data_IF_544708820345
#
_entry.id   IF_544708820345
#
_cell.length_a   1.000
_cell.length_b   1.000
_cell.length_c   1.000
_cell.angle_alpha   90.00
_cell.angle_beta   90.00
_cell.angle_gamma   90.00
#
_symmetry.space_group_name_H-M   'P 1'
#
loop_
_entity.id
_entity.type
_entity.pdbx_description
1 polymer ?
#
# COMPACT_ATOMS: atom_id res chain seq x y z
N UNK A 1 0.72 0.75 12.92
CA UNK A 1 0.99 -0.22 11.74
C UNK A 1 0.77 0.69 10.30
N UNK A 2 -0.58 1.33 10.06
CA UNK A 2 -1.03 1.75 8.85
C UNK A 2 0.06 2.70 8.74
N UNK A 3 0.86 3.77 9.37
CA UNK A 3 2.20 4.72 8.97
C UNK A 3 3.41 3.76 8.24
N UNK A 4 4.20 2.67 9.03
CA UNK A 4 4.93 1.82 8.56
C UNK A 4 4.56 1.78 7.17
N UNK A 5 3.71 1.43 6.83
CA UNK A 5 2.61 0.42 5.52
C UNK A 5 3.25 1.48 4.43
N UNK A 6 2.14 2.46 4.84
CA UNK A 6 2.34 3.81 3.90
C UNK A 6 3.64 4.23 3.71
N UNK A 7 4.59 4.23 4.73
CA UNK A 7 5.71 4.74 4.37
C UNK A 7 6.57 3.49 3.77
N UNK A 8 6.75 2.48 3.52
CA UNK A 8 6.63 1.42 2.66
C UNK A 8 6.03 1.85 1.42
N UNK A 9 5.27 2.08 1.23
CA UNK A 9 4.62 2.73 -0.09
C UNK A 9 5.52 3.49 -0.38
N UNK A 10 5.49 4.79 0.46
CA UNK A 10 6.55 6.06 -0.16
C UNK A 10 8.22 5.61 -0.38
N UNK A 11 8.54 4.40 0.12
CA UNK A 11 9.96 4.22 -0.02
C UNK A 11 10.10 3.46 -1.14
N UNK A 12 9.14 2.42 -1.90
CA UNK A 12 8.92 1.99 -2.74
C UNK A 12 8.56 2.87 -4.12
N UNK A 13 7.66 4.05 -4.10
CA UNK A 13 7.49 5.19 -4.99
C UNK A 13 9.09 5.55 -5.27
N UNK A 14 9.31 6.20 -4.15
CA UNK A 14 11.37 7.10 -4.77
C UNK A 14 12.04 6.20 -5.38
N UNK A 15 12.03 4.72 -5.12
CA UNK A 15 12.33 4.07 -5.21
C UNK A 15 12.74 3.41 -6.64
N UNK A 16 11.35 3.51 -7.38
CA UNK A 16 11.44 3.16 -8.40
C UNK A 16 11.72 4.47 -9.22
N UNK A 17 11.29 5.62 -8.83
CA UNK A 17 11.50 7.15 -9.43
C UNK A 17 13.57 6.80 -9.32
N UNK A 18 14.00 6.28 -8.66
CA UNK A 18 15.41 6.70 -8.78
C UNK A 18 16.42 6.05 -9.68
N UNK A 19 16.13 4.68 -10.53
CA UNK A 19 16.32 4.58 -11.59
C UNK A 19 16.51 5.16 -12.40
N UNK A 20 15.83 6.02 -12.76
CA UNK A 20 15.47 7.14 -14.17
C UNK A 20 16.43 8.15 -13.66
N UNK A 21 16.55 8.72 -12.19
CA UNK A 21 17.40 9.64 -11.89
C UNK A 21 18.99 9.24 -12.35
N UNK A 22 19.83 7.82 -12.19
CA UNK A 22 20.57 7.24 -11.88
C UNK A 22 21.01 6.76 -13.31
N UNK A 23 20.10 7.49 -14.69
CA UNK A 23 20.30 6.90 -15.69
C UNK A 23 20.82 5.54 -16.13
N UNK A 24 19.63 4.72 -14.69
CA UNK A 24 20.61 3.78 -15.46
C UNK A 24 19.18 2.29 -15.84
N UNK A 25 19.35 1.42 -16.27
CA UNK A 25 18.06 0.29 -16.86
C UNK A 25 17.21 0.18 -14.95
N UNK A 26 15.73 0.17 -15.47
CA UNK A 26 15.47 -0.01 -14.07
C UNK A 26 15.01 -1.77 -14.03
N UNK A 27 13.80 -2.01 -13.64
CA UNK A 27 13.03 -3.60 -13.33
C UNK A 27 12.39 -3.78 -14.77
N UNK A 28 12.66 -4.88 -15.08
CA UNK A 28 12.40 -5.50 -16.28
C UNK A 28 10.39 -5.20 -16.46
N UNK A 29 9.89 -5.03 -17.61
CA UNK A 29 8.42 -4.39 -17.43
C UNK A 29 7.83 -6.11 -17.19
N UNK A 30 6.94 -6.19 -16.23
CA UNK A 30 6.19 -7.36 -15.87
C UNK A 30 4.13 -7.24 -16.64
N UNK A 31 4.24 -7.33 -17.86
CA UNK A 31 3.24 -7.03 -18.12
C UNK A 31 2.63 -8.16 -17.97
N UNK A 32 0.87 -7.85 -18.07
CA UNK A 32 0.15 -9.14 -17.80
C UNK A 32 -0.39 -9.43 -19.35
N UNK A 33 -0.51 -11.09 -19.78
CA UNK A 33 -0.94 -11.23 -21.01
C UNK A 33 -1.52 -10.70 -21.85
N UNK A 34 -2.77 -9.80 -22.24
CA UNK A 34 -2.95 -9.04 -22.64
C UNK A 34 -1.82 -7.93 -23.48
N UNK A 35 -1.66 -7.52 -22.31
CA UNK A 35 -0.63 -6.48 -22.48
C UNK A 35 0.84 -6.61 -23.14
N UNK A 36 1.47 -8.24 -22.92
CA UNK A 36 2.36 -8.76 -23.28
C UNK A 36 2.23 -9.18 -24.62
N UNK A 37 1.24 -9.20 -25.38
CA UNK A 37 0.61 -9.64 -26.66
C UNK A 37 0.41 -8.63 -27.78
N UNK A 38 0.57 -7.13 -27.11
CA UNK A 38 0.32 -5.67 -27.38
C UNK A 38 2.03 -5.33 -27.23
N UNK A 39 2.65 -5.97 -26.27
CA UNK A 39 4.16 -4.96 -26.67
C UNK A 39 4.93 -5.95 -26.93
N UNK A 40 5.06 -6.72 -27.06
CA UNK A 40 5.74 -7.97 -28.16
C UNK A 40 6.41 -7.40 -29.25
N UNK A 41 5.94 -6.14 -29.96
CA UNK A 41 6.31 -5.49 -31.31
C UNK A 41 7.02 -4.63 -30.80
N UNK A 42 7.33 -4.20 -29.99
CA UNK A 42 7.48 -2.85 -29.01
C UNK A 42 9.13 -2.56 -28.97
N UNK A 43 9.65 -3.60 -28.84
CA UNK A 43 11.32 -4.25 -28.18
C UNK A 43 11.61 -4.77 -29.72
N UNK A 44 11.27 -4.55 -30.78
CA UNK A 44 11.56 -5.04 -32.13
C UNK A 44 13.11 -3.90 -32.16
N UNK A 45 14.46 -4.32 -32.87
CA UNK A 45 15.53 -3.52 -32.85
C UNK A 45 14.87 -2.55 -34.07
N UNK A 46 15.13 -1.25 -33.76
CA UNK A 46 14.70 -0.05 -35.08
C UNK A 46 13.36 0.63 -35.24
N UNK A 47 12.60 0.24 -33.94
CA UNK A 47 11.64 0.90 -33.58
C UNK A 47 11.37 2.43 -32.97
N UNK A 48 11.18 3.83 -33.19
CA UNK A 48 11.18 4.46 -32.76
C UNK A 48 10.66 4.66 -31.20
N UNK A 49 10.85 4.56 -29.77
CA UNK A 49 9.82 4.35 -28.87
C UNK A 49 8.88 5.91 -29.42
N UNK A 50 9.24 6.84 -29.70
CA UNK A 50 8.58 8.26 -30.02
C UNK A 50 7.41 8.26 -30.65
N UNK A 51 6.71 7.15 -31.22
CA UNK A 51 6.27 6.62 -32.46
C UNK A 51 4.55 5.52 -31.92
N UNK A 52 5.00 5.06 -30.77
CA UNK A 52 4.34 4.22 -30.01
C UNK A 52 2.43 5.09 -30.53
N UNK A 53 1.67 3.64 -30.61
CA UNK A 53 0.37 4.14 -31.24
C UNK A 53 -0.34 4.60 -29.64
N UNK A 54 -1.23 4.40 -29.33
CA UNK A 54 -2.02 4.75 -28.41
C UNK A 54 -2.16 3.95 -27.55
N UNK A 55 -2.58 2.49 -28.14
CA UNK A 55 -3.02 1.53 -27.42
C UNK A 55 -1.64 0.63 -26.63
N UNK A 56 -0.32 1.14 -27.47
CA UNK A 56 0.77 0.15 -27.19
C UNK A 56 1.12 1.27 -25.59
N UNK A 57 0.90 2.65 -25.92
CA UNK A 57 1.29 3.31 -24.69
C UNK A 57 0.66 3.11 -23.74
N UNK A 58 -0.92 3.23 -23.63
CA UNK A 58 -1.93 2.85 -22.14
C UNK A 58 -1.21 1.44 -22.17
N UNK A 59 -0.85 0.23 -22.95
CA UNK A 59 -0.29 -1.08 -22.21
C UNK A 59 0.85 -0.78 -21.62
N UNK A 60 1.66 0.11 -21.87
CA UNK A 60 3.00 0.30 -21.14
C UNK A 60 2.75 0.60 -19.87
N UNK A 61 1.88 2.25 -20.13
CA UNK A 61 2.10 2.57 -18.67
C UNK A 61 0.43 1.77 -17.87
N UNK A 62 -0.19 0.80 -18.71
CA UNK A 62 -1.07 0.02 -17.70
C UNK A 62 0.20 -1.17 -16.72
N UNK A 63 1.22 -1.17 -17.58
CA UNK A 63 2.18 -2.07 -17.27
C UNK A 63 3.06 -1.84 -16.03
N UNK A 64 3.24 -2.50 -14.97
CA UNK A 64 4.18 -2.33 -13.73
C UNK A 64 5.31 -2.84 -13.68
N UNK A 65 6.34 -2.83 -13.26
CA UNK A 65 7.93 -3.68 -12.97
C UNK A 65 8.38 -3.65 -11.49
N UNK A 66 9.14 -4.29 -11.04
CA UNK A 66 10.30 -4.23 -9.80
C UNK A 66 9.90 -5.07 -8.42
N UNK A 67 10.10 -5.31 -7.64
CA UNK A 67 9.94 -5.83 -6.26
C UNK A 67 9.04 -6.17 -5.65
N UNK A 68 7.96 -5.08 -5.91
CA UNK A 68 6.47 -5.25 -5.46
C UNK A 68 5.35 -5.69 -6.24
N UNK A 69 6.05 -5.95 -7.48
CA UNK A 69 5.06 -6.31 -8.53
C UNK A 69 5.56 -7.90 -8.80
N UNK A 70 7.06 -8.04 -8.46
CA UNK A 70 7.50 -9.28 -8.78
C UNK A 70 6.75 -10.20 -7.38
N UNK A 71 6.35 -9.82 -6.27
CA UNK A 71 6.12 -10.12 -4.99
C UNK A 71 4.38 -10.45 -5.17
N UNK A 72 3.92 -9.69 -5.72
CA UNK A 72 2.42 -9.75 -6.34
C UNK A 72 2.28 -10.82 -6.81
N UNK A 73 3.06 -11.25 -8.13
CA UNK A 73 2.98 -12.58 -8.37
C UNK A 73 3.39 -13.86 -8.08
N UNK A 74 4.19 -13.22 -6.83
CA UNK A 74 4.41 -14.66 -6.49
C UNK A 74 3.60 -15.36 -5.90
N UNK A 75 2.69 -13.63 -5.03
CA UNK A 75 1.65 -14.41 -3.79
C UNK A 75 0.82 -14.90 -4.17
N UNK A 76 0.46 -14.54 -5.91
CA UNK A 76 -0.80 -15.21 -7.08
C UNK A 76 -0.37 -16.28 -7.14
N UNK A 77 0.99 -16.87 -7.39
CA UNK A 77 1.66 -18.26 -7.54
C UNK A 77 1.79 -19.18 -6.66
N UNK A 78 2.11 -18.39 -5.39
CA UNK A 78 2.35 -19.64 -4.34
C UNK A 78 1.42 -19.42 -3.26
N UNK A 79 0.47 -18.27 -3.08
CA UNK A 79 -0.06 -18.43 -1.70
C UNK A 79 -1.49 -17.50 -2.28
N UNK A 80 -1.99 -18.17 -3.20
CA UNK A 80 -2.81 -17.48 -3.73
C UNK A 80 -4.63 -17.35 -3.12
N UNK A 81 -5.35 -16.23 -3.06
CA UNK A 81 -6.34 -15.91 -2.09
C UNK A 81 -7.42 -16.74 -2.68
N UNK A 82 -7.64 -17.38 -3.72
CA UNK A 82 -8.47 -18.48 -4.05
C UNK A 82 -7.58 -19.86 -3.61
N UNK A 83 -8.11 -20.91 -3.09
CA UNK A 83 -7.12 -21.88 -2.76
C UNK A 83 -7.20 -22.91 -3.60
N UNK A 84 -8.06 -22.90 -4.77
CA UNK A 84 -7.88 -23.54 -6.10
C UNK A 84 -7.18 -23.16 -7.26
N UNK A 85 -6.54 -22.22 -6.86
CA UNK A 85 -5.77 -21.64 -7.87
C UNK A 85 -4.34 -21.81 -6.97
N UNK A 86 -3.36 -21.45 -7.94
CA UNK A 86 -1.72 -21.30 -7.97
C UNK A 86 -1.29 -22.86 -7.38
N UNK A 87 -0.35 -22.88 -6.87
CA UNK A 87 0.60 -23.47 -6.40
C UNK A 87 0.28 -24.37 -4.57
N UNK A 88 -0.01 -23.38 -3.83
CA UNK A 88 -0.14 -23.56 -2.69
C UNK A 88 0.14 -24.50 -1.94
N UNK A 89 -0.07 -25.29 -1.50
CA UNK A 89 0.07 -26.78 -0.76
C UNK A 89 1.27 -27.05 -1.31
N UNK A 90 1.40 -27.57 -3.27
CA UNK A 90 2.07 -28.17 -3.89
C UNK A 90 3.99 -27.06 -3.38
N UNK A 91 3.90 -25.62 -3.06
CA UNK A 91 4.85 -24.83 -3.09
C UNK A 91 5.07 -24.93 -1.25
N UNK A 92 4.12 -25.02 -0.84
CA UNK A 92 4.38 -25.29 0.70
C UNK A 92 4.82 -26.30 1.25
N UNK A 93 4.63 -27.53 0.31
CA UNK A 93 5.65 -29.25 0.62
C UNK A 93 6.63 -29.05 0.38
N UNK A 94 6.98 -28.71 -1.31
CA UNK A 94 8.31 -28.63 -1.58
C UNK A 94 8.90 -28.07 -1.23
N UNK A 95 9.13 -26.73 -0.38
CA UNK A 95 10.23 -25.79 0.78
C UNK A 95 9.84 -26.53 1.81
N UNK A 96 9.09 -27.30 2.59
CA UNK A 96 8.94 -27.70 3.70
C UNK A 96 9.96 -28.97 3.39
N UNK A 97 10.57 -29.90 2.66
CA UNK A 97 11.48 -30.72 1.94
C UNK A 97 12.76 -30.08 1.94
N UNK A 98 12.57 -29.23 1.07
CA UNK A 98 14.19 -28.34 1.18
C UNK A 98 14.48 -27.83 2.53
N UNK A 99 13.93 -26.85 2.99
CA UNK A 99 14.12 -26.29 4.07
C UNK A 99 13.64 -26.65 5.76
N UNK A 100 13.25 -28.02 5.82
CA UNK A 100 12.62 -28.37 6.94
C UNK A 100 10.97 -28.13 7.25
N UNK A 101 10.39 -29.21 8.72
CA UNK A 101 9.37 -29.12 8.32
C UNK A 101 8.59 -27.96 8.78
N UNK A 102 8.91 -27.27 9.14
CA UNK A 102 8.43 -25.87 10.02
C UNK A 102 8.99 -24.66 9.13
N UNK A 103 9.10 -24.77 8.08
CA UNK A 103 9.01 -23.43 6.86
C UNK A 103 7.94 -22.87 6.82
N UNK A 104 7.77 -21.84 6.81
CA UNK A 104 6.56 -20.93 6.47
C UNK A 104 5.75 -21.63 5.29
N UNK A 105 4.43 -20.97 5.41
CA UNK A 105 3.84 -20.80 4.15
C UNK A 105 4.24 -19.64 3.67
N UNK A 106 4.31 -19.38 2.16
CA UNK A 106 4.63 -18.12 1.23
C UNK A 106 3.39 -17.04 1.93
N UNK A 107 4.38 -16.05 2.05
CA UNK A 107 3.73 -14.39 2.64
C UNK A 107 2.32 -14.20 1.71
N UNK A 108 1.01 -13.85 2.65
CA UNK A 108 -0.13 -13.77 1.73
C UNK A 108 -0.33 -12.30 1.08
N UNK A 109 0.85 -11.92 0.08
CA UNK A 109 0.81 -11.06 -0.40
C UNK A 109 -0.65 -10.70 -1.42
N UNK A 110 -1.36 -11.92 -1.84
CA UNK A 110 -2.61 -11.94 -2.69
C UNK A 110 -4.13 -11.29 -1.78
N UNK A 111 -3.67 -10.92 -0.73
CA UNK A 111 -4.89 -10.62 0.53
C UNK A 111 -4.67 -9.40 1.20
N UNK A 112 -3.51 -8.72 0.61
CA UNK A 112 -3.19 -7.64 0.80
C UNK A 112 -2.98 -7.32 2.45
N UNK A 113 -1.96 -8.20 3.22
CA UNK A 113 -2.03 -8.32 4.64
C UNK A 113 -1.02 -7.53 4.46
N UNK A 114 -0.94 -7.02 5.90
CA UNK A 114 -0.18 -5.46 6.03
C UNK A 114 1.59 -6.27 6.17
N UNK A 115 2.55 -5.76 5.60
CA UNK A 115 3.97 -5.77 5.81
C UNK A 115 4.35 -6.85 4.52
N UNK A 116 3.50 -7.45 4.04
CA UNK A 116 3.71 -8.87 3.46
C UNK A 116 4.78 -8.81 2.15
N UNK A 117 4.47 -7.74 1.52
CA UNK A 117 5.49 -7.98 0.06
C UNK A 117 6.89 -7.71 1.03
N UNK A 118 7.30 -7.07 2.35
CA UNK A 118 8.38 -7.16 2.90
C UNK A 118 9.19 -8.68 3.38
N UNK A 119 8.23 -9.30 3.75
CA UNK A 119 8.42 -10.52 4.33
C UNK A 119 8.92 -11.68 3.21
N UNK A 120 7.90 -11.41 1.80
CA UNK A 120 7.53 -12.21 0.56
C UNK A 120 9.28 -12.03 0.05
N UNK A 121 9.80 -10.35 -0.09
CA UNK A 121 11.05 -10.37 0.04
C UNK A 121 12.23 -11.07 0.87
N UNK A 122 11.73 -11.18 1.96
CA UNK A 122 12.64 -11.87 2.61
C UNK A 122 12.84 -13.20 2.47
N UNK A 123 11.74 -13.83 2.54
CA UNK A 123 11.66 -15.03 1.85
C UNK A 123 12.15 -15.69 0.80
N UNK A 124 11.85 -14.79 -0.13
CA UNK A 124 12.60 -14.99 -1.62
C UNK A 124 14.32 -14.60 -1.86
N UNK A 125 14.41 -13.46 -1.20
CA UNK A 125 15.85 -13.62 -1.01
C UNK A 125 16.76 -14.33 -0.22
N UNK A 126 16.59 -15.05 1.01
CA UNK A 126 16.71 -16.18 1.48
C UNK A 126 16.69 -17.52 1.04
N UNK A 127 15.89 -17.23 -0.39
CA UNK A 127 15.79 -19.20 -1.14
C UNK A 127 16.38 -18.64 -2.80
N UNK A 128 16.44 -17.75 -3.19
CA UNK A 128 16.88 -16.89 -4.35
C UNK A 128 16.71 -18.31 -5.43
N UNK A 129 17.86 -19.00 -5.55
CA UNK A 129 18.09 -20.18 -6.20
C UNK A 129 17.03 -21.02 -6.05
N UNK A 130 16.27 -21.40 -4.31
CA UNK A 130 15.30 -22.36 -4.69
C UNK A 130 14.25 -21.70 -5.46
N UNK A 131 14.02 -20.67 -5.66
CA UNK A 131 12.62 -20.14 -6.08
C UNK A 131 12.63 -19.87 -7.49
N UNK A 132 14.16 -19.88 -8.01
CA UNK A 132 14.30 -19.64 -9.63
C UNK A 132 14.33 -21.00 -9.86
N UNK A 133 14.74 -21.73 -9.39
CA UNK A 133 14.67 -23.70 -9.49
C UNK A 133 12.95 -24.26 -10.13
N UNK A 134 12.53 -23.94 -8.65
CA UNK A 134 11.15 -24.16 -8.55
C UNK A 134 10.07 -23.68 -9.90
N UNK A 135 10.40 -22.19 -9.66
CA UNK A 135 10.08 -21.48 -11.08
C UNK A 135 10.13 -22.05 -12.44
N UNK A 136 11.20 -22.36 -13.06
CA UNK A 136 11.72 -22.74 -13.75
C UNK A 136 11.65 -24.01 -13.92
N UNK A 137 11.36 -24.94 -13.37
CA UNK A 137 11.90 -26.36 -13.70
C UNK A 137 10.17 -26.93 -13.01
N UNK A 138 10.44 -27.07 -11.33
CA UNK A 138 9.16 -27.84 -10.94
C UNK A 138 7.38 -27.63 -11.39
N UNK A 139 7.68 -26.36 -11.63
CA UNK A 139 6.54 -25.84 -12.09
C UNK A 139 5.54 -26.39 -13.32
N UNK A 140 6.66 -26.27 -14.39
CA UNK A 140 6.59 -26.53 -15.62
C UNK A 140 6.06 -27.73 -16.25
N UNK A 141 7.66 -29.12 -15.55
CA UNK A 141 7.62 -30.19 -15.56
C UNK A 141 6.63 -30.98 -15.01
N UNK A 142 6.01 -30.31 -14.09
CA UNK A 142 4.67 -31.07 -13.12
C UNK A 142 2.73 -31.12 -14.17
N UNK A 143 2.96 -30.90 -15.00
CA UNK A 143 1.62 -30.21 -15.89
C UNK A 143 2.06 -31.49 -16.81
N UNK A 144 0.88 -31.53 -17.95
CA UNK A 144 0.58 -32.39 -18.66
C UNK A 144 1.15 -31.42 -19.78
N UNK A 145 1.32 -30.52 -19.95
CA UNK A 145 2.48 -30.11 -21.16
C UNK A 145 2.91 -28.59 -20.53
N UNK A 146 4.60 -29.38 -20.69
CA UNK A 146 5.38 -28.43 -20.36
C UNK A 146 5.72 -27.27 -20.34
N UNK A 147 5.16 -26.21 -20.04
CA UNK A 147 5.16 -25.08 -20.58
C UNK A 147 4.71 -24.00 -19.40
N UNK A 148 4.97 -22.90 -19.59
CA UNK A 148 5.13 -21.44 -18.38
C UNK A 148 3.85 -20.78 -18.90
N UNK A 149 2.90 -20.30 -17.88
CA UNK A 149 1.87 -19.47 -18.03
C UNK A 149 3.29 -18.14 -18.39
N UNK A 150 1.89 -16.52 -18.18
CA UNK A 150 2.60 -15.84 -18.32
C UNK A 150 3.21 -15.22 -16.97
N UNK A 151 2.29 -15.37 -16.44
CA UNK A 151 2.68 -15.06 -14.81
C UNK A 151 3.79 -15.73 -14.28
N UNK A 152 3.96 -17.17 -14.41
CA UNK A 152 4.93 -17.76 -14.35
C UNK A 152 6.56 -17.65 -14.89
N UNK A 153 6.25 -17.17 -15.87
CA UNK A 153 7.24 -15.99 -17.05
C UNK A 153 7.89 -15.26 -16.21
N UNK A 154 6.65 -13.87 -16.39
CA UNK A 154 7.16 -12.79 -15.85
C UNK A 154 7.98 -12.86 -14.08
N UNK A 155 7.00 -14.06 -13.26
CA UNK A 155 7.94 -14.14 -11.95
C UNK A 155 9.29 -14.52 -12.60
N UNK A 156 9.86 -15.52 -13.18
CA UNK A 156 10.86 -16.12 -13.50
C UNK A 156 11.75 -15.01 -14.18
N UNK A 157 11.60 -14.06 -15.00
CA UNK A 157 11.96 -12.93 -15.51
C UNK A 157 12.86 -11.79 -14.38
N UNK A 158 12.07 -11.55 -13.06
CA UNK A 158 11.64 -11.17 -12.10
C UNK A 158 12.84 -11.16 -11.17
N UNK A 159 13.00 -12.63 -11.25
CA UNK A 159 13.90 -13.53 -10.20
C UNK A 159 14.98 -13.35 -10.86
N UNK A 160 15.33 -13.30 -12.07
CA UNK A 160 16.57 -13.34 -12.83
C UNK A 160 17.04 -12.67 -13.08
N UNK A 161 16.22 -10.96 -12.96
CA UNK A 161 16.77 -9.66 -12.99
C UNK A 161 17.36 -8.90 -11.92
N UNK A 162 18.46 -8.32 -12.03
CA UNK A 162 19.43 -7.66 -11.34
C UNK A 162 18.95 -6.78 -10.75
N UNK A 163 18.00 -5.41 -11.17
CA UNK A 163 17.33 -4.29 -10.78
C UNK A 163 16.41 -4.87 -10.06
N UNK A 164 15.43 -5.78 -10.17
CA UNK A 164 14.61 -6.45 -9.48
C UNK A 164 15.03 -6.64 -7.80
N UNK A 165 16.05 -7.35 -8.45
CA UNK A 165 17.00 -8.40 -7.07
C UNK A 165 17.36 -6.75 -6.50
N UNK A 166 17.57 -6.03 -6.72
CA UNK A 166 18.55 -4.81 -5.88
C UNK A 166 17.01 -4.32 -5.29
N UNK A 167 15.70 -3.77 -5.86
CA UNK A 167 14.68 -3.71 -5.40
C UNK A 167 14.05 -4.43 -3.85
N UNK A 168 14.57 -5.86 -4.66
CA UNK A 168 13.80 -6.64 -3.65
C UNK A 168 14.57 -6.64 -2.02
N UNK A 169 16.10 -6.45 -2.50
CA UNK A 169 16.98 -6.43 -1.54
C UNK A 169 17.02 -4.58 -0.21
N UNK A 170 16.58 -4.48 -1.00
CA UNK A 170 15.95 -2.46 -0.60
C UNK A 170 15.36 -3.00 0.58
N UNK A 171 13.71 -3.45 -0.10
CA UNK A 171 12.79 -3.79 0.73
C UNK A 171 13.32 -4.86 2.03
N UNK A 172 14.18 -6.23 1.84
CA UNK A 172 14.45 -6.45 3.18
C UNK A 172 15.37 -5.74 4.07
N UNK A 173 16.02 -5.09 3.44
CA UNK A 173 16.93 -4.02 4.60
C UNK A 173 15.78 -2.92 5.09
N UNK A 174 15.00 -2.39 4.35
CA UNK A 174 13.87 -2.22 5.29
C UNK A 174 13.13 -2.51 6.40
N UNK A 175 12.86 -3.57 5.61
CA UNK A 175 11.54 -4.64 6.82
C UNK A 175 12.29 -4.68 8.35
N UNK A 176 13.97 -5.11 7.90
CA UNK A 176 14.43 -5.85 9.25
C UNK A 176 15.02 -4.58 9.89
N UNK A 177 15.47 -3.78 9.14
CA UNK A 177 15.73 -1.93 10.11
C UNK A 177 14.54 -1.92 10.91
N UNK A 178 13.43 -1.18 9.83
CA UNK A 178 12.23 -0.32 10.37
C UNK A 178 11.09 -0.87 10.64
N UNK A 179 10.94 -1.82 9.58
CA UNK A 179 9.59 -2.08 9.91
C UNK A 179 9.00 -3.45 10.73
N UNK A 180 10.40 -4.13 11.63
CA UNK A 180 10.12 -5.27 12.45
C UNK A 180 10.25 -4.48 13.62
N UNK A 181 11.30 -3.75 13.53
CA UNK A 181 11.75 -3.00 15.42
C UNK A 181 10.20 -2.20 15.43
N UNK A 182 9.79 -1.68 14.89
CA UNK A 182 8.59 -0.77 14.76
C UNK A 182 7.40 -1.68 15.46
N UNK A 183 7.45 -2.82 15.02
CA UNK A 183 6.42 -3.84 14.74
C UNK A 183 6.64 -4.19 16.21
N UNK A 184 7.83 -4.66 16.71
CA UNK A 184 7.68 -4.88 18.00
C UNK A 184 7.46 -4.25 18.97
N UNK A 185 7.69 -2.86 18.79
CA UNK A 185 7.32 -1.84 19.77
C UNK A 185 5.24 -1.49 20.29
N UNK A 186 4.93 -1.88 18.31
CA UNK A 186 3.70 -1.74 18.60
C UNK A 186 3.03 -2.95 18.62
N UNK A 187 3.34 -4.07 18.43
CA UNK A 187 2.64 -5.21 18.85
C UNK A 187 2.97 -6.25 20.17
N UNK A 188 4.40 -5.95 20.96
CA UNK A 188 4.96 -6.90 21.81
C UNK A 188 4.58 -6.79 22.96
N UNK A 189 4.95 -7.96 23.40
CA UNK A 189 4.16 -8.11 24.77
C UNK A 189 4.02 -7.32 26.04
N UNK A 190 3.04 -7.31 26.56
CA UNK A 190 2.54 -6.03 27.70
C UNK A 190 2.67 -4.56 27.12
N UNK A 191 2.44 -4.76 25.78
CA UNK A 191 2.07 -3.76 24.89
C UNK A 191 0.21 -3.50 24.44
N UNK A 192 -0.34 -4.49 24.76
CA UNK A 192 -1.96 -4.20 24.80
C UNK A 192 -2.73 -3.09 25.56
N UNK A 193 -1.79 -2.26 26.35
CA UNK A 193 -2.32 -1.36 27.27
C UNK A 193 -2.25 -0.47 26.98
N UNK A 194 -0.64 0.20 25.46
CA UNK A 194 -0.31 1.52 25.26
C UNK A 194 -1.30 2.27 24.50
N UNK A 195 -2.00 3.60 24.37
CA UNK A 195 -2.54 4.19 23.60
C UNK A 195 -2.07 4.42 22.72
N UNK A 196 -2.82 4.28 21.67
CA UNK A 196 -1.85 4.87 20.39
C UNK A 196 -1.65 6.37 20.11
N UNK A 197 -2.06 7.46 21.20
CA UNK A 197 -1.32 8.51 21.15
C UNK A 197 -0.39 9.06 21.84
N UNK A 198 -0.07 7.97 22.84
CA UNK A 198 1.41 8.10 23.25
C UNK A 198 2.63 7.47 22.64
N UNK A 199 2.31 7.24 21.26
CA UNK A 199 3.09 6.53 19.93
C UNK A 199 4.11 8.04 19.41
N UNK A 200 4.00 9.34 19.89
CA UNK A 200 4.31 10.65 19.39
C UNK A 200 6.03 10.29 19.14
N UNK A 201 6.22 9.92 20.75
CA UNK A 201 8.04 9.46 20.48
C UNK A 201 8.14 8.55 19.75
N UNK A 202 7.88 7.49 19.71
CA UNK A 202 8.52 6.12 18.72
C UNK A 202 8.34 6.89 17.69
N UNK A 203 7.32 7.42 16.80
CA UNK A 203 7.47 8.15 15.11
C UNK A 203 8.83 9.32 14.83
N UNK A 204 8.90 10.19 16.23
CA UNK A 204 10.17 10.70 16.14
C UNK A 204 11.41 10.28 15.79
N UNK A 205 11.59 8.88 17.06
CA UNK A 205 12.85 8.10 17.18
C UNK A 205 13.00 7.53 15.76
N UNK A 206 11.44 6.98 14.98
CA UNK A 206 12.04 6.22 13.45
C UNK A 206 11.77 7.52 12.54
N UNK A 207 11.97 8.18 12.82
CA UNK A 207 12.42 9.61 11.71
C UNK A 207 13.56 9.90 11.75
N UNK A 208 14.15 10.38 13.04
CA UNK A 208 15.34 10.40 13.37
C UNK A 208 16.28 9.22 13.11
N UNK A 209 16.25 8.34 13.04
CA UNK A 209 17.04 6.63 12.48
C UNK A 209 16.70 6.91 11.70
N UNK A 210 15.62 6.77 10.96
CA UNK A 210 15.78 6.93 9.07
C UNK A 210 16.87 8.14 8.37
N UNK A 211 16.69 9.51 9.02
CA UNK A 211 17.47 10.63 8.66
C UNK A 211 19.00 10.18 8.91
N UNK A 212 19.29 9.54 9.98
CA UNK A 212 20.79 9.32 10.65
C UNK A 212 21.74 8.10 9.18
N UNK A 213 20.58 7.21 8.90
CA UNK A 213 20.80 6.08 8.11
C UNK A 213 21.14 7.29 6.77
N UNK A 214 20.36 8.32 6.28
CA UNK A 214 20.55 8.89 5.11
C UNK A 214 21.65 9.94 5.13
N UNK A 215 22.05 10.40 6.36
CA UNK A 215 23.00 11.37 6.54
C UNK A 215 24.59 10.33 6.16
N UNK A 216 24.73 8.72 7.43
CA UNK A 216 25.82 8.20 7.60
C UNK A 216 25.32 6.70 6.82
N UNK A 217 25.23 6.63 5.59
CA UNK A 217 25.05 5.66 4.23
C UNK A 217 25.68 4.28 4.75
N UNK A 218 27.25 4.58 5.12
CA UNK A 218 28.17 3.31 5.87
C UNK A 218 27.69 2.87 6.87
N UNK A 219 26.24 2.76 7.58
CA UNK A 219 25.75 1.99 8.56
C UNK A 219 25.21 1.06 7.53
N UNK A 220 24.65 0.95 6.76
CA UNK A 220 23.83 0.11 6.02
C UNK A 220 25.08 -0.88 4.83
N UNK A 221 25.51 -0.07 4.81
CA UNK A 221 26.63 -0.88 3.63
C UNK A 221 28.36 -0.64 4.16
N UNK A 222 28.75 -0.77 5.05
CA UNK A 222 29.96 -0.50 5.67
C UNK A 222 30.52 -2.10 6.19
N UNK A 223 31.56 -2.39 6.11
CA UNK A 223 32.19 -3.85 6.42
C UNK A 223 31.78 -4.13 7.88
N UNK A 224 31.28 -3.68 8.58
CA UNK A 224 31.33 -3.19 10.10
C UNK A 224 29.75 -3.22 10.54
N UNK A 225 28.53 -3.35 9.15
CA UNK A 225 27.28 -3.18 9.22
C UNK A 225 26.84 -4.73 10.53
N UNK A 226 26.33 -3.97 11.24
CA UNK A 226 25.78 -4.54 12.86
C UNK A 226 24.10 -4.17 12.82
N UNK A 227 23.40 -5.01 13.57
CA UNK A 227 22.08 -5.18 13.72
C UNK A 227 21.79 -4.15 15.11
N UNK A 228 22.96 -4.24 15.92
CA UNK A 228 22.90 -2.91 17.19
C UNK A 228 23.00 -1.88 16.46
N UNK A 229 23.40 -0.84 16.08
CA UNK A 229 23.89 0.44 14.55
C UNK A 229 22.89 0.04 13.87
N UNK A 230 22.62 -0.43 12.71
CA UNK A 230 21.57 -0.59 12.03
C UNK A 230 20.44 -0.82 12.31
N UNK A 231 19.74 -1.47 13.40
CA UNK A 231 18.29 -1.84 13.74
C UNK A 231 17.70 -0.41 14.21
N UNK A 232 16.15 -0.31 14.19
CA UNK A 232 15.56 1.26 14.82
C UNK A 232 16.10 1.00 16.56
N UNK A 233 15.35 -0.37 16.63
CA UNK A 233 15.31 -0.98 18.15
C UNK A 233 16.75 -1.61 18.61
N UNK A 234 17.98 -1.52 17.81
CA UNK A 234 19.22 -2.24 18.13
C UNK A 234 19.04 -4.03 18.39
N UNK A 235 18.14 -4.31 17.98
CA UNK A 235 17.91 -6.08 18.32
C UNK A 235 18.41 -6.82 17.00
N UNK A 236 18.85 -7.93 17.41
CA UNK A 236 19.03 -8.85 16.26
C UNK A 236 17.77 -8.59 14.66
N UNK A 237 18.45 -8.87 13.83
CA UNK A 237 16.84 -9.25 13.02
C UNK A 237 16.67 -10.22 13.06
N UNK A 238 14.68 -9.52 12.36
CA UNK A 238 13.70 -10.89 12.54
C UNK A 238 14.51 -12.00 11.53
N UNK A 239 14.94 -11.34 10.36
CA UNK A 239 15.26 -12.38 9.10
C UNK A 239 16.76 -12.03 8.86
N UNK A 240 17.93 -12.54 9.98
CA UNK A 240 19.14 -12.50 9.86
C UNK A 240 19.27 -13.49 8.16
N UNK A 241 18.78 -14.88 7.86
CA UNK A 241 19.52 -15.18 6.42
C UNK A 241 18.84 -14.23 5.32
N UNK A 242 17.84 -14.04 5.57
CA UNK A 242 17.59 -12.54 4.39
C UNK A 242 18.56 -11.42 4.28
N UNK A 243 18.70 -10.47 5.17
CA UNK A 243 19.80 -9.98 5.52
C UNK A 243 21.29 -10.66 5.09
N UNK A 244 21.92 -11.77 5.36
CA UNK A 244 23.03 -12.47 5.18
C UNK A 244 22.92 -12.33 3.55
N UNK A 245 21.73 -13.00 3.10
CA UNK A 245 21.64 -13.37 1.33
C UNK A 245 22.11 -11.78 0.62
N UNK A 246 21.24 -10.69 1.18
CA UNK A 246 21.67 -9.59 0.59
C UNK A 246 23.04 -9.10 0.84
N UNK A 247 23.83 -9.08 1.85
CA UNK A 247 24.82 -9.02 1.98
C UNK A 247 25.69 -9.37 0.90
N UNK A 248 25.62 -10.88 0.91
CA UNK A 248 26.40 -12.20 -0.37
C UNK A 248 26.22 -11.52 -2.01
N UNK A 249 24.84 -10.73 -1.95
CA UNK A 249 24.58 -10.11 -3.40
C UNK A 249 25.40 -9.46 -3.58
N UNK A 250 24.94 -8.30 -2.28
CA UNK A 250 25.49 -6.65 -2.31
C UNK A 250 26.94 -6.32 -3.66
N UNK A 251 27.67 -7.29 -3.98
CA UNK A 251 29.07 -7.24 -4.81
C UNK A 251 28.45 -7.41 -6.15
N UNK A 252 27.39 -7.63 -6.31
CA UNK A 252 26.81 -8.10 -8.04
C UNK A 252 26.01 -7.36 -7.86
N UNK A 253 25.59 -6.49 -7.23
CA UNK A 253 24.46 -5.08 -7.51
C UNK A 253 24.59 -3.90 -7.26
N UNK A 254 25.35 -3.47 -8.51
CA UNK A 254 26.09 -2.38 -8.46
C UNK A 254 24.97 -0.82 -7.70
N UNK A 255 23.66 -0.95 -7.97
CA UNK A 255 22.54 0.21 -7.69
C UNK A 255 22.02 -0.14 -6.09
N UNK A 256 22.53 -1.22 -5.37
CA UNK A 256 22.06 -1.31 -3.80
C UNK A 256 21.74 -0.10 -3.58
N UNK A 257 23.25 0.60 -3.22
CA UNK A 257 23.09 1.91 -2.27
C UNK A 257 21.99 2.74 -2.80
N UNK A 258 22.32 3.15 -3.88
CA UNK A 258 21.27 4.49 -4.25
C UNK A 258 19.86 4.28 -4.16
N UNK A 259 20.06 2.52 -4.78
CA UNK A 259 18.63 2.47 -4.62
C UNK A 259 17.66 2.49 -3.18
N UNK A 260 18.62 1.54 -2.42
CA UNK A 260 17.99 1.55 -0.99
C UNK A 260 17.65 3.15 -0.21
N UNK A 261 19.04 3.53 -0.95
CA UNK A 261 18.95 5.00 0.20
C UNK A 261 17.52 5.83 -0.50
N UNK A 262 17.29 5.77 -1.89
CA UNK A 262 16.12 6.09 -2.15
C UNK A 262 15.04 5.46 -1.55
N UNK A 263 14.36 4.14 -1.56
CA UNK A 263 13.98 3.44 -0.46
C UNK A 263 13.68 4.69 0.99
N UNK A 264 14.70 4.52 2.00
CA UNK A 264 14.82 5.15 2.86
C UNK A 264 14.79 6.74 2.65
N UNK A 265 14.90 7.57 1.72
CA UNK A 265 14.31 8.65 1.56
C UNK A 265 12.43 9.01 1.85
N UNK A 266 12.31 8.54 0.09
CA UNK A 266 10.49 8.16 -0.02
C UNK A 266 9.75 7.21 1.34
N UNK A 267 10.09 6.71 2.61
CA UNK A 267 9.76 6.54 3.31
C UNK A 267 10.15 7.24 4.73
N UNK A 268 11.10 8.42 4.99
CA UNK A 268 10.85 9.33 5.95
C UNK A 268 9.87 10.63 5.17
N UNK A 269 10.27 10.72 4.17
CA UNK A 269 8.50 11.68 3.84
C UNK A 269 7.45 11.65 4.25
N UNK A 270 7.49 10.34 4.15
CA UNK A 270 6.18 9.52 4.02
C UNK A 270 6.05 9.63 5.45
N UNK A 271 7.15 8.93 6.43
CA UNK A 271 6.77 9.01 8.06
C UNK A 271 6.49 10.38 8.41
N UNK A 272 6.86 11.53 8.10
CA UNK A 272 6.94 12.66 8.15
C UNK A 272 5.00 12.94 8.19
N UNK A 273 4.41 12.58 6.65
CA UNK A 273 3.56 13.18 6.19
C UNK A 273 2.62 12.53 7.27
N UNK A 274 2.77 11.27 7.63
CA UNK A 274 1.61 10.48 8.00
C UNK A 274 1.69 10.39 9.70
N UNK A 275 2.80 11.11 10.09
CA UNK A 275 2.89 11.40 11.51
C UNK A 275 2.47 12.64 12.32
N UNK A 276 2.32 13.84 11.13
CA UNK A 276 1.87 15.35 11.75
C UNK A 276 0.79 15.27 12.70
N UNK A 277 0.08 14.75 12.82
CA UNK A 277 -0.85 14.81 14.13
C UNK A 277 0.09 14.70 15.49
N UNK A 278 1.40 13.99 15.08
CA UNK A 278 1.76 14.30 16.83
C UNK A 278 2.69 15.20 16.88
N UNK A 279 2.89 16.30 15.63
CA UNK A 279 3.78 17.41 15.81
C UNK A 279 3.80 18.59 17.19
N UNK A 280 4.96 18.63 17.53
CA UNK A 280 4.85 19.60 18.90
C UNK A 280 3.96 20.78 18.62
N UNK A 281 3.28 20.87 19.49
CA UNK A 281 2.63 22.13 19.53
C UNK A 281 0.39 21.56 19.07
N UNK A 282 1.11 20.51 18.51
CA UNK A 282 -0.47 19.74 18.35
C UNK A 282 -1.68 19.37 19.20
N UNK A 283 -2.62 19.32 18.78
CA UNK A 283 -3.81 18.56 19.72
C UNK A 283 -3.27 17.38 20.42
N UNK A 284 -2.65 16.41 20.33
CA UNK A 284 -2.36 15.06 20.07
C UNK A 284 -0.90 15.72 22.08
N UNK A 285 -0.10 16.12 21.30
CA UNK A 285 0.87 16.92 22.17
C UNK A 285 0.39 17.44 23.58
N UNK A 286 -0.20 18.62 23.70
CA UNK A 286 -0.83 19.28 24.08
C UNK A 286 -1.71 18.53 25.31
N UNK A 287 -2.49 17.45 24.93
CA UNK A 287 -3.09 16.60 25.55
C UNK A 287 -2.83 16.35 26.89
N UNK A 288 -3.56 16.53 27.79
CA UNK A 288 -2.99 16.24 29.01
C UNK A 288 -3.36 14.54 29.26
N UNK A 289 -2.51 13.45 30.64
CA UNK A 289 -2.39 12.43 30.79
C UNK A 289 -3.91 11.93 30.83
N UNK A 290 -4.82 12.37 31.45
CA UNK A 290 -6.62 12.22 31.56
C UNK A 290 -6.92 12.26 29.98
N UNK A 291 -7.21 13.51 29.23
CA UNK A 291 -8.15 13.60 28.50
C UNK A 291 -7.26 12.23 27.01
N UNK A 292 -6.03 11.91 27.24
CA UNK A 292 -5.53 11.08 26.34
C UNK A 292 -6.18 9.72 27.22
N UNK A 293 -5.86 9.19 28.32
CA UNK A 293 -7.13 7.98 28.61
C UNK A 293 -8.45 8.11 28.30
N UNK A 294 -9.21 9.08 28.50
CA UNK A 294 -10.88 9.19 27.89
C UNK A 294 -10.24 9.12 26.83
N UNK A 295 -9.77 9.17 25.63
CA UNK A 295 -9.23 8.97 24.52
C UNK A 295 -8.73 7.79 24.18
N UNK A 296 -8.64 6.87 25.01
CA UNK A 296 -7.95 5.47 24.95
C UNK A 296 -8.52 4.81 23.42
N UNK A 297 -7.24 4.27 22.71
CA UNK A 297 -7.20 3.23 21.52
C UNK A 297 -5.87 2.47 21.60
N UNK A 298 -6.09 1.35 21.11
CA UNK A 298 -4.70 0.30 21.00
C UNK A 298 -4.67 0.93 19.62
N UNK A 299 -2.86 0.72 19.86
CA UNK A 299 -2.05 0.58 18.77
C UNK A 299 -2.14 0.05 17.44
N UNK A 300 -2.66 -1.41 17.53
CA UNK A 300 -3.09 -1.78 16.59
C UNK A 300 -4.85 -2.19 16.35
N UNK A 301 -5.55 -2.27 14.90
CA UNK A 301 -6.16 -2.79 14.76
C UNK A 301 -6.46 -3.97 14.96
N UNK A 302 -6.02 -4.98 15.41
CA UNK A 302 -5.67 -6.68 15.60
C UNK A 302 -7.10 -6.77 16.13
N UNK A 303 -7.50 -6.25 17.34
CA UNK A 303 -8.22 -6.72 17.98
C UNK A 303 -9.83 -6.93 17.11
N UNK A 304 -10.03 -5.27 16.38
CA UNK A 304 -11.49 -5.38 15.42
C UNK A 304 -11.42 -5.79 13.92
N UNK A 305 -10.01 -6.68 13.39
CA UNK A 305 -9.36 -7.38 12.62
C UNK A 305 -9.93 -9.06 13.21
N UNK A 306 -9.36 -9.25 14.31
CA UNK A 306 -10.19 -10.30 15.14
C UNK A 306 -11.60 -10.69 14.87
N UNK A 307 -12.21 -9.52 15.88
CA UNK A 307 -13.27 -9.63 16.02
C UNK A 307 -14.40 -9.90 14.59
N UNK A 308 -13.65 -9.33 13.23
CA UNK A 308 -14.28 -9.46 12.25
C UNK A 308 -14.20 -10.64 11.73
N UNK A 309 -12.93 -11.48 11.83
CA UNK A 309 -13.18 -12.89 11.55
C UNK A 309 -14.13 -13.53 12.33
N UNK A 310 -14.14 -13.34 13.37
CA UNK A 310 -14.85 -14.24 14.32
C UNK A 310 -16.60 -13.67 13.88
N UNK A 311 -16.81 -13.06 13.67
CA UNK A 311 -17.97 -12.74 13.05
C UNK A 311 -18.74 -13.24 11.29
N UNK A 312 -16.84 -13.52 10.92
CA UNK A 312 -17.87 -13.90 10.02
C UNK A 312 -17.63 -15.51 9.97
N UNK A 313 -16.76 -15.90 11.24
CA UNK A 313 -17.31 -17.63 10.81
C UNK A 313 -18.26 -17.72 11.60
N UNK A 314 -18.68 -17.06 12.69
CA UNK A 314 -20.45 -16.84 13.46
C UNK A 314 -21.24 -17.09 11.85
N UNK A 315 -21.03 -15.89 11.16
CA UNK A 315 -22.27 -15.62 10.16
C UNK A 315 -22.19 -17.24 9.25
N UNK A 316 -21.14 -17.76 9.08
CA UNK A 316 -21.09 -18.80 8.03
C UNK A 316 -21.88 -19.88 9.19
N UNK A 317 -21.33 -20.17 10.48
CA UNK A 317 -22.30 -21.33 11.15
C UNK A 317 -23.48 -21.25 11.28
N UNK A 318 -24.12 -19.35 11.78
CA UNK A 318 -25.28 -19.21 12.25
C UNK A 318 -26.10 -18.36 11.15
N UNK A 319 -26.38 -18.48 9.69
CA UNK A 319 -26.43 -17.55 8.82
C UNK A 319 -28.06 -16.84 9.17
N UNK A 320 -28.60 -17.53 9.62
CA UNK A 320 -30.29 -16.44 10.00
C UNK A 320 -29.64 -15.43 11.88
N UNK A 321 -28.39 -15.71 12.22
CA UNK A 321 -28.27 -14.83 13.12
C UNK A 321 -28.03 -13.11 12.31
N UNK A 322 -28.92 -12.45 13.46
CA UNK A 322 -29.18 -10.72 12.84
C UNK A 322 -27.89 -10.20 13.64
N UNK A 323 -27.35 -9.38 13.26
CA UNK A 323 -26.29 -8.78 13.26
C UNK A 323 -26.40 -7.68 14.80
N UNK A 324 -27.62 -7.39 14.89
CA UNK A 324 -28.11 -6.76 16.14
C UNK A 324 -27.96 -8.05 17.49
N UNK A 325 -28.46 -9.54 17.09
CA UNK A 325 -28.12 -10.19 17.83
C UNK A 325 -26.74 -10.72 18.34
N UNK A 326 -25.82 -10.63 17.42
CA UNK A 326 -24.37 -10.74 17.15
C UNK A 326 -23.40 -9.75 18.02
N UNK A 327 -23.85 -8.73 17.72
CA UNK A 327 -23.37 -7.30 18.71
C UNK A 327 -24.00 -7.37 20.10
N UNK A 328 -25.18 -7.70 20.25
CA UNK A 328 -25.24 -8.47 21.72
C UNK A 328 -24.64 -9.55 22.47
N UNK A 329 -24.73 -10.65 21.53
CA UNK A 329 -23.75 -11.88 22.31
C UNK A 329 -22.45 -11.38 22.58
N UNK A 330 -21.81 -10.35 21.27
CA UNK A 330 -20.47 -10.01 21.46
C UNK A 330 -20.27 -9.13 22.49
N UNK A 331 -21.05 -8.51 22.67
CA UNK A 331 -20.63 -7.15 23.89
C UNK A 331 -21.40 -7.82 25.46
N UNK A 332 -22.06 -9.10 25.12
CA UNK A 332 -22.37 -9.78 27.09
C UNK A 332 -21.13 -10.80 26.91
N UNK A 333 -20.18 -10.87 25.94
CA UNK A 333 -19.12 -11.84 26.50
C UNK A 333 -18.19 -10.96 26.77
N UNK A 334 -17.73 -9.93 25.95
CA UNK A 334 -16.88 -9.10 25.74
C UNK A 334 -16.81 -8.07 27.45
N UNK A 335 -17.95 -7.25 28.01
CA UNK A 335 -18.03 -7.29 29.19
C UNK A 335 -17.89 -8.01 29.89
N UNK A 336 -17.88 -9.02 30.49
CA UNK A 336 -18.17 -9.96 31.33
C UNK A 336 -19.67 -9.79 31.98
N UNK A 337 -20.63 -9.39 31.38
CA UNK A 337 -22.05 -9.20 31.73
C UNK A 337 -22.73 -10.36 32.64
N UNK A 338 -22.28 -11.65 32.17
CA UNK A 338 -23.13 -12.48 33.29
C UNK A 338 -22.28 -12.22 34.60
N UNK A 339 -20.92 -12.16 34.57
CA UNK A 339 -20.58 -12.38 36.01
C UNK A 339 -20.94 -10.64 37.20
N UNK A 340 -20.78 -9.78 35.70
CA UNK A 340 -21.80 -8.74 36.69
C UNK A 340 -23.14 -9.04 37.20
N UNK A 341 -23.68 -9.50 36.39
CA UNK A 341 -25.19 -9.80 36.60
C UNK A 341 -25.40 -10.86 37.85
N UNK A 342 -24.38 -11.70 38.17
CA UNK A 342 -24.35 -12.94 39.11
C UNK A 342 -24.14 -12.15 40.25
N UNK A 343 -22.97 -11.18 40.14
CA UNK A 343 -22.75 -10.72 41.70
C UNK A 343 -23.83 -9.58 42.01
N UNK A 344 -24.37 -8.91 41.16
CA UNK A 344 -25.63 -7.62 41.72
C UNK A 344 -26.84 -7.46 41.32
N UNK A 345 -27.24 -8.78 40.40
CA UNK A 345 -28.61 -8.99 39.95
C UNK A 345 -29.59 -9.58 41.24
N UNK A 346 -30.38 -9.40 41.41
CA UNK A 346 -31.68 -10.01 42.11
C UNK A 346 -32.92 -10.19 41.08
N UNK A 347 -33.87 -11.08 42.02
CA UNK A 347 -34.85 -11.43 40.66
C UNK A 347 -35.38 -10.38 39.99
N UNK A 348 -36.40 -9.31 40.35
CA UNK A 348 -36.40 -7.78 40.32
C UNK A 348 -35.90 -7.50 39.25
N UNK A 349 -34.70 -7.75 39.62
CA UNK A 349 -33.41 -7.19 37.92
C UNK A 349 -33.86 -7.92 36.88
N UNK A 350 -33.69 -9.52 36.80
CA UNK A 350 -33.87 -10.20 35.91
C UNK A 350 -35.36 -10.08 35.55
N UNK A 351 -35.95 -9.74 36.12
CA UNK A 351 -38.01 -9.45 36.16
C UNK A 351 -37.61 -8.21 34.79
N UNK A 352 -36.83 -7.36 35.27
CA UNK A 352 -36.77 -6.05 34.47
C UNK A 352 -36.37 -6.20 33.04
N UNK A 353 -34.84 -7.15 33.22
CA UNK A 353 -34.39 -6.64 31.62
C UNK A 353 -35.05 -7.67 30.57
N UNK A 354 -36.05 -9.12 31.61
CA UNK A 354 -36.73 -9.84 31.07
C UNK A 354 -37.67 -8.89 29.65
N UNK A 355 -38.34 -8.07 30.91
CA UNK A 355 -39.25 -7.14 30.07
C UNK A 355 -38.98 -6.02 29.09
N UNK A 356 -37.71 -5.59 29.32
CA UNK A 356 -37.02 -4.48 28.20
C UNK A 356 -36.79 -5.41 27.03
N UNK A 357 -35.74 -6.44 27.31
CA UNK A 357 -35.78 -7.24 26.45
C UNK A 357 -37.00 -7.43 25.10
N UNK A 358 -38.12 -7.73 25.93
CA UNK A 358 -39.46 -8.50 24.95
C UNK A 358 -39.73 -6.82 24.32
N UNK A 359 -39.80 -5.67 25.20
CA UNK A 359 -39.62 -4.67 24.51
C UNK A 359 -39.08 -3.67 23.08
N UNK A 360 -37.54 -4.56 22.97
CA UNK A 360 -36.94 -3.92 22.18
C UNK A 360 -37.25 -4.69 20.68
N UNK A 361 -37.51 -6.31 21.55
CA UNK A 361 -37.95 -6.93 20.38
C UNK A 361 -38.76 -6.37 19.38
N UNK A 362 -39.98 -6.14 20.25
CA UNK A 362 -40.90 -5.64 19.37
C UNK A 362 -40.90 -4.64 19.07
N UNK A 363 -40.08 -3.85 18.92
CA UNK A 363 -39.37 -2.56 18.24
C UNK A 363 -39.18 -3.09 16.43
N UNK A 364 -39.04 -3.94 16.29
CA UNK A 364 -38.66 -5.01 14.70
C UNK A 364 -36.80 -3.55 13.96
N UNK A 365 -35.99 -3.49 15.00
CA UNK A 365 -35.42 -2.54 14.76
C UNK A 365 -34.49 -3.33 13.75
N UNK A 366 -34.29 -4.33 13.20
CA UNK A 366 -33.53 -5.03 12.12
C UNK A 366 -34.37 -5.31 10.99
N UNK A 367 -35.20 -4.94 10.60
CA UNK A 367 -36.43 -5.04 9.83
C UNK A 367 -36.47 -3.20 9.18
N UNK A 368 -36.52 -2.22 10.06
CA UNK A 368 -36.01 -1.36 9.94
C UNK A 368 -34.91 -1.02 9.05
N UNK A 369 -33.54 -1.22 9.90
CA UNK A 369 -32.36 -1.60 9.40
C UNK A 369 -32.00 -1.84 8.22
N UNK A 370 -33.23 -2.93 8.13
CA UNK A 370 -32.60 -3.55 6.19
C UNK A 370 -33.27 -2.95 5.54
N UNK A 371 -34.79 -1.88 6.15
CA UNK A 371 -35.53 -1.30 4.87
C UNK A 371 -34.18 -0.30 4.22
N UNK A 372 -33.98 0.49 5.72
CA UNK A 372 -32.80 1.54 5.15
C UNK A 372 -31.61 1.11 4.41
N UNK A 373 -31.66 -0.04 4.73
CA UNK A 373 -29.99 -0.97 3.62
C UNK A 373 -30.58 -0.92 2.05
N UNK A 374 -32.03 -1.32 2.06
CA UNK A 374 -32.76 -1.06 0.47
C UNK A 374 -32.79 -0.12 0.40
N UNK A 375 -33.65 1.34 1.02
CA UNK A 375 -33.50 2.55 0.80
C UNK A 375 -32.21 2.65 0.11
N UNK A 376 -31.17 2.55 0.54
CA UNK A 376 -29.45 3.17 0.73
C UNK A 376 -29.01 2.65 -0.88
N UNK A 377 -29.57 1.35 -0.86
CA UNK A 377 -28.96 0.60 -2.49
C UNK A 377 -29.56 0.64 -3.32
N UNK A 378 -30.86 1.18 -3.30
CA UNK A 378 -31.55 2.01 -3.86
C UNK A 378 -31.29 3.08 -4.95
N UNK A 379 -30.90 4.05 -3.79
CA UNK A 379 -30.18 5.35 -3.96
C UNK A 379 -28.75 5.08 -4.78
N UNK A 380 -28.09 4.52 -4.43
CA UNK A 380 -26.84 3.90 -5.03
C UNK A 380 -26.79 3.37 -6.23
N UNK A 381 -28.26 2.73 -7.05
CA UNK A 381 -28.22 2.81 -8.13
C UNK A 381 -28.41 3.45 -8.90
N UNK A 382 -29.39 4.57 -8.28
CA UNK A 382 -30.09 5.51 -9.37
C UNK A 382 -28.67 6.56 -9.53
N UNK A 383 -28.01 6.71 -8.26
CA UNK A 383 -26.41 7.71 -8.16
C UNK A 383 -25.85 6.81 -9.79
N UNK A 384 -25.73 5.66 -10.46
CA UNK A 384 -25.01 5.36 -10.82
C UNK A 384 -25.77 4.91 -12.29
N UNK A 385 -26.81 5.12 -12.50
CA UNK A 385 -27.41 5.02 -13.67
C UNK A 385 -27.44 6.64 -13.86
N UNK A 386 -27.77 7.66 -12.94
CA UNK A 386 -27.37 9.22 -13.94
C UNK A 386 -26.08 9.46 -13.65
N UNK A 387 -24.93 8.72 -13.28
CA UNK A 387 -23.64 8.64 -14.00
C UNK A 387 -23.26 8.23 -15.13
N UNK A 388 -23.63 7.09 -15.19
CA UNK A 388 -23.61 6.13 -16.70
C UNK A 388 -24.89 7.29 -17.69
N UNK A 389 -25.81 7.46 -17.39
CA UNK A 389 -26.47 8.30 -18.82
C UNK A 389 -25.82 9.70 -18.29
N UNK A 390 -25.16 10.44 -17.86
CA UNK A 390 -24.30 10.96 -17.68
C UNK A 390 -22.77 11.33 -18.46
N UNK A 391 -21.98 9.67 -18.26
CA UNK A 391 -21.19 9.42 -19.28
C UNK A 391 -21.82 9.49 -20.73
N UNK A 392 -22.94 8.95 -21.07
CA UNK A 392 -24.07 8.89 -22.50
C UNK A 392 -24.16 10.37 -22.95
N UNK A 393 -24.75 11.24 -22.43
CA UNK A 393 -24.86 12.60 -22.57
C UNK A 393 -23.86 13.10 -23.56
N UNK A 394 -23.55 13.38 -24.65
CA UNK A 394 -22.60 14.42 -25.41
C UNK A 394 -22.48 15.64 -24.77
N UNK A 395 -21.48 16.00 -24.45
CA UNK A 395 -21.37 17.58 -23.58
C UNK A 395 -21.70 18.35 -24.51
N UNK A 396 -22.61 19.08 -24.34
CA UNK A 396 -22.84 20.27 -25.51
C UNK A 396 -21.66 21.08 -25.57
N UNK A 397 -21.26 21.33 -26.68
CA UNK A 397 -20.07 22.32 -26.95
C UNK A 397 -19.81 23.88 -26.40
N UNK A 398 -21.15 24.30 -26.39
CA UNK A 398 -21.71 25.37 -25.48
C UNK A 398 -20.78 25.30 -23.88
N UNK A 399 -20.90 24.40 -23.36
CA UNK A 399 -21.05 24.50 -22.31
C UNK A 399 -19.19 24.69 -22.04
N UNK A 400 -18.33 23.42 -22.61
CA UNK A 400 -17.18 23.49 -23.06
C UNK A 400 -16.62 24.93 -23.18
N UNK A 401 -16.80 25.84 -24.02
CA UNK A 401 -15.96 27.05 -24.68
C UNK A 401 -16.67 28.24 -23.57
N UNK A 402 -17.74 27.75 -22.41
CA UNK A 402 -17.58 28.43 -21.54
C UNK A 402 -16.84 28.52 -20.61
N UNK A 403 -16.97 27.27 -19.64
CA UNK A 403 -15.67 26.41 -19.10
C UNK A 403 -14.17 27.08 -19.53
N UNK A 404 -13.78 26.88 -20.95
CA UNK A 404 -12.70 27.52 -21.46
C UNK A 404 -12.38 28.94 -21.34
N UNK A 405 -13.28 29.94 -21.37
CA UNK A 405 -13.52 31.33 -21.38
C UNK A 405 -13.18 31.96 -19.86
N UNK A 406 -14.31 31.30 -18.90
CA UNK A 406 -14.09 31.69 -16.95
C UNK A 406 -12.30 30.78 -16.87
N UNK A 407 -11.94 29.88 -17.39
CA UNK A 407 -10.77 29.42 -16.90
C UNK A 407 -9.26 30.45 -17.55
N UNK A 408 -9.62 31.16 -18.30
CA UNK A 408 -8.67 31.91 -19.35
C UNK A 408 -8.92 33.31 -18.89
N UNK A 409 -9.94 33.85 -18.17
CA UNK A 409 -10.07 35.00 -17.11
C UNK A 409 -9.91 34.86 -15.81
N UNK A 410 -9.42 33.52 -15.28
CA UNK A 410 -9.03 33.55 -13.69
C UNK A 410 -7.50 33.65 -14.04
N UNK A 411 -6.79 32.51 -15.17
CA UNK A 411 -5.85 32.77 -15.64
C UNK A 411 -4.90 33.94 -16.16
N UNK A 412 -5.42 34.48 -16.67
CA UNK A 412 -5.10 36.28 -16.78
C UNK A 412 -4.91 37.44 -15.88
N UNK A 413 -5.88 36.99 -14.66
CA UNK A 413 -6.14 37.70 -13.28
C UNK A 413 -5.13 37.27 -12.15
N UNK A 414 -4.67 35.71 -12.40
CA UNK A 414 -3.44 35.09 -11.48
C UNK A 414 -2.51 35.76 -12.30
N UNK A 415 -2.19 35.44 -13.34
CA UNK A 415 -0.63 36.45 -14.44
C UNK A 415 -0.82 37.69 -13.83
N UNK A 416 -1.34 38.76 -13.97
CA UNK A 416 -2.08 40.23 -13.18
C UNK A 416 -1.70 40.47 -12.11
N UNK A 417 -2.00 39.63 -10.98
CA UNK A 417 -1.66 39.49 -9.71
C UNK A 417 0.21 39.35 -9.51
N UNK A 418 0.35 37.93 -10.69
CA UNK A 418 2.11 37.34 -10.49
C UNK A 418 2.53 38.50 -10.54
N UNK A 419 2.29 39.65 -12.64
CA UNK A 419 3.46 41.08 -12.50
C UNK A 419 2.90 42.06 -11.44
N UNK A 420 2.38 42.02 -10.48
CA UNK A 420 2.26 43.15 -9.96
C UNK A 420 2.98 42.55 -8.48
N UNK A 421 3.03 41.86 -8.36
CA UNK A 421 4.16 40.84 -7.02
C UNK A 421 5.08 40.90 -8.00
N UNK A 422 5.75 41.32 -8.73
CA UNK A 422 7.05 40.89 -8.96
C UNK A 422 7.49 42.38 -9.50
N UNK A 423 6.54 43.21 -9.86
CA UNK A 423 6.81 45.08 -9.09
C UNK A 423 7.08 44.87 -8.10
N UNK A 424 6.67 44.78 -6.95
CA UNK A 424 6.67 45.14 -5.68
C UNK A 424 8.26 44.68 -4.76
N UNK A 425 8.28 43.47 -5.86
CA UNK A 425 10.03 42.55 -5.33
C UNK A 425 11.00 43.27 -5.99
N UNK A 426 10.90 43.73 -6.65
CA UNK A 426 11.86 45.10 -7.51
C UNK A 426 12.46 43.87 -8.55
N UNK A 427 11.48 42.94 -9.26
CA UNK A 427 12.23 41.57 -9.99
C UNK A 427 11.74 41.98 -10.84
N UNK A 428 13.19 41.70 -11.74
CA UNK A 428 12.23 41.70 -13.60
C UNK A 428 12.09 40.37 -13.95
N UNK A 429 10.54 40.74 -14.95
CA UNK A 429 9.81 39.23 -15.25
C UNK A 429 11.29 39.06 -16.20
N UNK A 430 12.39 37.72 -16.26
CA UNK A 430 13.01 37.76 -17.22
C UNK A 430 12.58 37.30 -18.88
N UNK A 431 12.89 37.99 -19.86
CA UNK A 431 12.74 37.73 -21.21
C UNK A 431 13.47 36.33 -21.63
N UNK A 432 13.17 35.06 -21.24
CA UNK A 432 14.12 33.95 -21.88
C UNK A 432 12.84 33.79 -23.30
N UNK A 433 13.12 34.43 -23.64
CA UNK A 433 12.77 34.76 -25.65
C UNK A 433 13.33 36.05 -25.93
N UNK A 434 13.85 36.09 -26.75
CA UNK A 434 15.19 37.27 -27.40
C UNK A 434 14.28 38.47 -27.96
N UNK A 435 14.74 39.22 -28.54
CA UNK A 435 14.44 40.51 -29.06
C UNK A 435 14.39 39.88 -30.16
N UNK A 436 13.13 40.01 -30.84
CA UNK A 436 12.67 40.06 -32.53
C UNK A 436 11.05 40.06 -32.25
N UNK A 437 11.06 41.89 -32.15
CA UNK A 437 9.83 42.29 -32.95
C UNK A 437 9.03 42.12 -34.29
N UNK A 438 8.74 40.66 -34.08
CA UNK A 438 8.20 40.57 -35.63
C UNK A 438 7.30 39.25 -35.47
N UNK A 439 7.12 38.88 -34.09
CA UNK A 439 5.72 37.42 -34.01
C UNK A 439 4.29 38.40 -33.83
N UNK A 440 3.68 39.28 -34.76
CA UNK A 440 2.25 39.77 -34.60
C UNK A 440 1.46 38.85 -34.90
N UNK A 441 0.61 38.11 -33.85
CA UNK A 441 -0.52 37.82 -33.08
C UNK A 441 -1.06 37.41 -34.76
N UNK A 442 -0.98 36.01 -34.86
CA UNK A 442 -2.26 35.10 -35.81
C UNK A 442 -2.25 33.49 -35.65
N UNK A 443 -3.74 33.32 -34.91
CA UNK A 443 -3.82 32.03 -34.83
C UNK A 443 -3.55 31.07 -35.51
N UNK A 444 -4.00 29.91 -34.57
CA UNK A 444 -4.27 28.33 -34.80
C UNK A 444 -2.92 27.59 -34.80
N UNK A 445 -2.43 27.37 -33.45
CA UNK A 445 -1.92 25.94 -33.33
C UNK A 445 -2.52 25.78 -32.24
N UNK A 446 -3.13 24.55 -32.37
CA UNK A 446 -3.50 23.02 -31.80
C UNK A 446 -2.61 22.40 -30.88
N UNK A 447 -2.12 22.32 -29.83
CA UNK A 447 -1.57 21.50 -28.72
C UNK A 447 -2.24 21.34 -27.67
N UNK A 448 -3.20 20.78 -27.05
CA UNK A 448 -2.95 19.79 -26.03
C UNK A 448 -2.08 20.05 -24.83
N UNK A 449 -3.77 20.19 -23.57
CA UNK A 449 -2.74 19.87 -22.41
C UNK A 449 -3.70 19.54 -21.68
N UNK A 450 -3.04 18.55 -20.51
CA UNK A 450 -3.38 17.92 -19.78
C UNK A 450 -3.16 18.80 -18.27
N UNK A 451 -4.01 17.70 -17.23
CA UNK A 451 -3.82 17.88 -15.88
C UNK A 451 -4.14 19.42 -15.63
N UNK A 452 -5.30 19.48 -14.85
CA UNK A 452 -5.63 18.75 -13.57
C UNK A 452 -6.81 18.75 -13.28
N UNK A 453 -7.29 17.00 -12.67
CA UNK A 453 -7.95 16.13 -12.10
C UNK A 453 -7.59 15.19 -11.16
N UNK A 454 -6.87 15.16 -10.42
CA UNK A 454 -6.69 14.18 -9.20
C UNK A 454 -7.73 14.78 -7.84
N UNK A 455 -8.78 13.73 -7.61
CA UNK A 455 -9.33 13.59 -6.45
C UNK A 455 -10.86 13.12 -7.19
N UNK A 456 -11.19 11.94 -7.43
CA UNK A 456 -12.36 11.71 -7.10
C UNK A 456 -12.50 10.06 -7.52
N UNK A 457 -11.40 9.21 -7.35
CA UNK A 457 -11.54 7.98 -7.69
C UNK A 457 -10.87 6.76 -6.79
N UNK A 458 -11.20 7.45 -5.33
CA UNK A 458 -10.98 5.60 -4.56
C UNK A 458 -12.26 5.14 -3.79
N UNK A 459 -13.67 5.48 -4.37
CA UNK A 459 -14.51 4.65 -3.65
C UNK A 459 -14.97 3.56 -4.58
N UNK A 460 -14.21 2.57 -5.27
CA UNK A 460 -14.79 1.06 -5.61
C UNK A 460 -13.31 0.32 -6.41
N UNK A 461 -12.66 -0.12 -4.80
CA UNK A 461 -12.25 -1.85 -5.06
C UNK A 461 -12.04 -2.61 -4.43
#
# INVERSE_FOLDING_TARGET
MHKDQNSFKGGNVEMMAEWAKLGADGPTLLANKSNAAILHNIFDPGRNFEKLSDVERRAFEDSTCGGVKAMDLAGAIFNHKDDKKGQGDIHTNHFKQLFGPNHPRFPDTSNTRFGSHGLAACEVISHLDAYRTFVREDIPYSKANPSRTNIELNLLRALEDLPTITELCAMVLYTNIISHPYMRVVRGPGLKNINALDLGPLHAEVQAHIQNLLDNPDILFGDDMSFESASLDGKEWEHTDAVNAVLSLASTLPYLKPVTLAFFRGSLATWIRFSAEFAPGGLIDQSTPDERLLAWMPTTNDANEGRLGHYRVTMRKKPTLSLHQYNAEAMYSTNDTLAFMNALFEEEDHAFIMKVAREEDAKGLEAKRRAEQVEFRRRVVEMNKEKEEAKRLPIPAKSKLTKVNSKLEALRTAFQYYEEKLKELNRPFGHSLGEDKSIVLTQDLSVVEEWHEIEENELAE
#
